data_IF_645353214179
#
_entry.id   IF_645353214179
#
_cell.length_a   1.000
_cell.length_b   1.000
_cell.length_c   1.000
_cell.angle_alpha   90.00
_cell.angle_beta   90.00
_cell.angle_gamma   90.00
#
_symmetry.space_group_name_H-M   'P 1'
#
loop_
_entity.id
_entity.type
_entity.pdbx_description
1 polymer ?
#
# COMPACT_ATOMS: atom_id res chain seq x y z
N UNK A 1 -12.93 -8.13 -19.15
CA UNK A 1 -11.42 -8.77 -19.86
C UNK A 1 -10.26 -8.96 -18.73
N UNK A 2 -9.95 -10.03 -18.30
CA UNK A 2 -9.26 -10.60 -17.26
C UNK A 2 -7.92 -10.29 -17.87
N UNK A 3 -6.99 -9.63 -17.16
CA UNK A 3 -5.35 -9.49 -17.15
C UNK A 3 -4.67 -10.50 -16.89
N UNK A 4 -3.86 -11.20 -17.47
CA UNK A 4 -2.89 -12.23 -16.94
C UNK A 4 -1.89 -11.32 -15.75
N UNK A 5 -1.05 -11.98 -14.79
CA UNK A 5 -0.45 -11.52 -13.99
C UNK A 5 0.57 -10.89 -14.56
N UNK A 6 0.96 -11.70 -15.49
CA UNK A 6 2.00 -10.79 -16.35
C UNK A 6 1.75 -9.29 -17.00
N UNK A 7 0.60 -9.43 -17.41
CA UNK A 7 -0.05 -7.92 -18.14
C UNK A 7 -0.13 -6.84 -16.92
N UNK A 8 -0.89 -7.52 -15.85
CA UNK A 8 -0.82 -6.78 -14.85
C UNK A 8 0.06 -5.93 -14.42
N UNK A 9 1.50 -6.89 -14.28
CA UNK A 9 2.65 -6.31 -13.74
C UNK A 9 3.30 -5.46 -14.68
N UNK A 10 3.06 -5.71 -15.82
CA UNK A 10 3.43 -4.32 -17.01
C UNK A 10 2.68 -3.28 -17.42
N UNK A 11 1.36 -3.42 -16.39
CA UNK A 11 0.44 -2.07 -16.72
C UNK A 11 0.81 -1.48 -15.40
N UNK A 12 1.47 -1.43 -14.72
CA UNK A 12 1.53 -0.80 -13.25
C UNK A 12 2.33 0.40 -13.70
N UNK A 13 1.80 1.23 -13.53
CA UNK A 13 2.53 3.16 -13.18
C UNK A 13 2.94 3.26 -12.07
N UNK A 14 2.32 2.15 -10.64
CA UNK A 14 3.00 2.77 -9.70
C UNK A 14 3.64 1.22 -9.17
N UNK A 15 5.18 1.26 -8.84
CA UNK A 15 5.61 -0.36 -8.31
C UNK A 15 5.58 -0.10 -6.51
N UNK A 16 5.55 -0.88 -5.56
CA UNK A 16 5.43 -1.15 -4.64
C UNK A 16 7.24 -2.20 -4.30
N UNK A 17 7.98 -2.02 -3.32
CA UNK A 17 8.91 -2.68 -3.09
C UNK A 17 8.87 -2.71 -1.62
N UNK A 18 9.59 -4.12 -1.64
CA UNK A 18 9.83 -4.35 0.36
C UNK A 18 10.93 -4.64 -0.29
N UNK A 19 12.25 -3.81 1.26
CA UNK A 19 12.92 -3.30 0.87
C UNK A 19 13.70 -3.17 -0.80
N UNK A 20 14.36 -4.07 -1.54
CA UNK A 20 14.99 -4.41 -2.71
C UNK A 20 14.18 -4.76 -3.50
N UNK A 21 13.38 -5.85 -3.33
CA UNK A 21 12.43 -6.27 -4.39
C UNK A 21 10.89 -5.81 -4.25
N UNK A 22 10.91 -5.54 -5.75
CA UNK A 22 9.41 -5.21 -6.15
C UNK A 22 8.65 -6.34 -6.27
N UNK A 23 7.60 -6.21 -5.01
CA UNK A 23 6.79 -7.41 -4.48
C UNK A 23 5.29 -7.08 -5.13
N UNK A 24 5.06 -5.52 -5.24
CA UNK A 24 3.49 -5.62 -6.01
C UNK A 24 3.16 -4.19 -6.38
N UNK A 25 2.05 -3.89 -7.24
CA UNK A 25 2.38 -2.56 -7.45
C UNK A 25 0.79 -2.48 -8.63
N UNK A 26 0.51 -1.31 -9.18
CA UNK A 26 -0.99 -1.06 -9.35
C UNK A 26 -0.96 0.21 -10.66
N UNK A 27 -1.64 0.14 -11.24
CA UNK A 27 -2.38 1.16 -12.51
C UNK A 27 -3.21 1.92 -12.11
N UNK A 28 -2.62 3.16 -11.64
CA UNK A 28 -3.29 4.44 -11.27
C UNK A 28 -3.67 5.26 -12.51
N UNK A 29 -4.76 5.34 -13.52
CA UNK A 29 -5.17 6.29 -14.20
C UNK A 29 -5.76 7.83 -14.39
N UNK A 30 -6.47 7.98 -12.91
CA UNK A 30 -7.01 9.08 -12.87
C UNK A 30 -6.67 10.23 -11.90
N UNK A 31 -5.94 9.94 -11.82
CA UNK A 31 -5.74 10.98 -10.33
C UNK A 31 -6.15 11.01 -8.82
N UNK A 32 -6.71 9.87 -8.67
CA UNK A 32 -8.28 9.23 -7.69
C UNK A 32 -7.58 8.55 -7.33
N UNK A 33 -6.67 7.65 -6.82
CA UNK A 33 -6.59 6.45 -6.30
C UNK A 33 -7.15 6.68 -4.64
N UNK A 34 -7.87 5.73 -4.72
CA UNK A 34 -8.87 5.40 -3.40
C UNK A 34 -8.22 4.64 -2.47
N UNK A 35 -8.12 5.06 -0.79
CA UNK A 35 -7.57 4.22 0.10
C UNK A 35 -8.19 2.98 -0.17
N UNK A 36 -9.30 2.40 -0.43
CA UNK A 36 -10.44 1.60 -0.76
C UNK A 36 -9.74 0.58 -1.15
N UNK A 37 -9.44 1.20 -2.68
CA UNK A 37 -8.94 0.37 -3.81
C UNK A 37 -7.63 -0.35 -3.37
N UNK A 38 -6.91 0.70 -2.64
CA UNK A 38 -5.46 0.30 -2.36
C UNK A 38 -5.63 -0.71 -1.32
N UNK A 39 -6.43 -0.90 -0.46
CA UNK A 39 -6.52 -1.74 0.78
C UNK A 39 -7.30 -3.10 0.42
N UNK A 40 -8.01 -2.94 -0.79
CA UNK A 40 -8.59 -3.90 -1.44
C UNK A 40 -7.38 -4.69 -2.42
N UNK A 41 -6.47 -4.06 -2.91
CA UNK A 41 -5.55 -4.43 -3.95
C UNK A 41 -4.06 -5.49 -2.56
N UNK A 42 -4.04 -4.51 -1.90
CA UNK A 42 -2.85 -4.92 -0.94
C UNK A 42 -3.46 -5.98 0.07
N UNK A 43 -4.97 -6.60 0.29
CA UNK A 43 -5.39 -7.90 0.67
C UNK A 43 -5.17 -8.76 -0.36
N UNK A 44 -5.59 -8.85 -1.68
CA UNK A 44 -5.32 -9.49 -2.81
C UNK A 44 -3.57 -10.03 -2.63
N UNK A 45 -3.13 -8.94 -2.33
CA UNK A 45 -1.93 -9.12 -2.82
C UNK A 45 -0.71 -10.02 -1.73
N UNK A 46 -0.85 -9.82 -0.75
CA UNK A 46 -0.69 -9.67 0.81
C UNK A 46 -1.23 -10.12 1.86
N UNK A 47 -2.02 -11.22 1.36
CA UNK A 47 -3.17 -11.74 2.15
C UNK A 47 -2.57 -12.00 3.40
N UNK A 48 -2.19 -11.32 4.43
CA UNK A 48 -1.36 -11.51 5.29
C UNK A 48 -2.10 -12.74 6.38
N UNK A 49 -0.49 -13.05 6.47
CA UNK A 49 -0.83 -13.96 8.28
C UNK A 49 -1.05 -13.73 9.26
N UNK A 50 -2.48 -13.07 9.30
CA UNK A 50 -3.04 -11.96 10.15
C UNK A 50 -2.86 -12.94 11.09
N UNK A 51 -1.58 -12.96 12.59
CA UNK A 51 -1.63 -13.58 13.33
C UNK A 51 -3.14 -13.74 13.82
N UNK A 52 -3.01 -15.32 14.08
CA UNK A 52 -4.55 -15.95 14.48
C UNK A 52 -4.57 -16.02 16.28
N UNK A 53 -4.39 -14.74 16.69
CA UNK A 53 -4.09 -14.66 18.24
C UNK A 53 -5.84 -13.99 17.93
N UNK A 54 -6.41 -14.92 18.55
CA UNK A 54 -7.54 -14.42 18.82
C UNK A 54 -8.29 -13.25 19.66
N UNK A 55 -7.76 -11.80 19.43
CA UNK A 55 -8.58 -11.04 20.18
C UNK A 55 -8.03 -9.55 19.90
N UNK A 56 -6.67 -9.44 18.70
CA UNK A 56 -6.43 -8.35 18.13
C UNK A 56 -7.36 -7.65 16.84
N UNK A 57 -7.72 -7.31 16.97
CA UNK A 57 -8.30 -6.75 15.40
C UNK A 57 -6.87 -5.92 14.44
N UNK A 58 -5.94 -6.27 14.45
CA UNK A 58 -5.24 -5.73 13.20
C UNK A 58 -5.74 -4.82 12.20
N UNK A 59 -5.45 -3.94 12.08
CA UNK A 59 -5.36 -2.73 10.88
C UNK A 59 -3.88 -2.20 10.32
N UNK A 60 -4.38 -2.60 8.80
CA UNK A 60 -3.20 -2.47 8.02
C UNK A 60 -2.93 -1.02 7.84
N UNK A 61 -1.56 -0.57 7.98
CA UNK A 61 -1.52 1.20 7.76
C UNK A 61 -0.56 1.44 6.86
N UNK A 62 -0.29 2.19 6.04
CA UNK A 62 1.26 2.82 5.45
C UNK A 62 1.49 4.00 6.39
N UNK A 63 2.40 4.23 7.05
CA UNK A 63 3.50 5.57 7.48
C UNK A 63 4.23 6.17 6.60
N UNK A 64 3.97 7.07 5.89
CA UNK A 64 4.75 7.34 5.16
C UNK A 64 6.67 8.34 5.80
N UNK A 65 7.43 7.72 5.55
CA UNK A 65 8.60 8.49 5.85
C UNK A 65 9.01 9.91 5.59
N UNK A 66 8.94 9.86 4.11
CA UNK A 66 9.44 10.94 3.30
C UNK A 66 8.43 12.12 3.30
N UNK A 67 8.71 13.33 2.82
CA UNK A 67 8.16 14.91 3.14
C UNK A 67 6.80 14.99 2.68
N UNK A 68 5.86 15.47 3.21
CA UNK A 68 5.75 15.86 4.08
C UNK A 68 5.58 14.75 5.53
N UNK A 69 6.85 14.47 5.87
CA UNK A 69 6.93 13.32 7.02
C UNK A 69 5.88 12.74 8.40
N UNK A 70 5.20 11.48 8.20
CA UNK A 70 4.66 11.55 9.54
C UNK A 70 2.96 11.32 8.99
N UNK A 71 3.01 11.31 7.48
CA UNK A 71 1.48 10.88 7.12
C UNK A 71 1.36 9.20 7.21
N UNK A 72 0.33 8.99 8.42
CA UNK A 72 -0.08 7.36 8.56
C UNK A 72 -1.67 7.69 7.46
N UNK A 73 -1.66 6.15 6.94
CA UNK A 73 -2.48 6.12 6.16
C UNK A 73 -3.11 4.89 6.14
N UNK A 74 -4.50 4.80 7.01
CA UNK A 74 -5.37 3.70 7.16
C UNK A 74 -5.78 2.99 5.97
N UNK A 75 -5.58 1.88 6.21
CA UNK A 75 -5.81 0.80 4.51
C UNK A 75 -7.39 0.13 5.31
N UNK A 76 -8.60 1.59 5.02
CA UNK A 76 -9.76 1.06 5.50
C UNK A 76 -10.06 0.84 4.17
N UNK A 77 -11.27 -0.22 3.85
CA UNK A 77 -11.90 -0.72 3.08
C UNK A 77 -13.02 0.07 2.40
N UNK A 78 -13.65 0.97 3.46
CA UNK A 78 -14.80 1.74 3.88
C UNK A 78 -14.19 2.82 3.52
N UNK A 79 -12.69 3.24 3.31
CA UNK A 79 -12.15 4.64 3.18
C UNK A 79 -12.25 5.17 1.84
N UNK A 80 -13.04 6.40 1.06
CA UNK A 80 -13.16 6.72 -0.30
C UNK A 80 -12.14 7.86 -0.26
N UNK A 81 -11.30 8.42 0.44
CA UNK A 81 -10.72 9.31 0.57
C UNK A 81 -9.46 8.77 -0.33
N UNK A 82 -9.15 9.80 -1.25
CA UNK A 82 -7.73 10.05 -1.90
C UNK A 82 -6.41 9.54 -1.42
N UNK A 83 -6.17 8.67 -1.47
CA UNK A 83 -4.38 7.99 -1.39
C UNK A 83 -3.66 9.09 -1.69
N UNK A 84 -3.01 9.61 -1.06
CA UNK A 84 -1.96 10.40 -0.99
C UNK A 84 -1.03 10.28 -1.65
N UNK A 85 -1.19 10.00 -3.43
CA UNK A 85 0.07 9.96 -4.52
C UNK A 85 1.23 10.95 -4.24
N UNK A 86 2.59 10.37 -4.05
CA UNK A 86 3.56 11.59 -4.60
C UNK A 86 3.78 12.42 -6.02
N UNK A 87 4.21 13.27 -5.93
CA UNK A 87 4.26 13.58 -7.35
C UNK A 87 4.73 13.11 -8.34
N UNK A 88 5.12 13.87 -9.81
CA UNK A 88 5.22 12.68 -10.68
C UNK A 88 6.78 12.63 -10.51
N UNK A 89 7.61 11.48 -10.74
CA UNK A 89 9.66 11.98 -10.27
C UNK A 89 10.12 11.80 -9.05
N UNK A 90 8.62 11.97 -7.81
CA UNK A 90 8.99 11.86 -6.29
C UNK A 90 9.21 10.74 -5.75
N UNK A 91 10.54 9.76 -5.32
CA UNK A 91 10.45 8.70 -4.37
C UNK A 91 9.42 8.69 -2.93
N UNK A 92 8.53 8.28 -2.73
CA UNK A 92 8.21 8.06 -1.66
C UNK A 92 8.42 7.00 -1.06
N UNK A 93 9.34 6.50 0.25
CA UNK A 93 8.88 5.65 1.05
C UNK A 93 7.70 5.38 2.41
N UNK A 94 7.22 4.75 2.35
CA UNK A 94 5.72 4.05 3.10
C UNK A 94 6.86 2.63 3.43
N UNK A 95 6.34 2.82 5.48
CA UNK A 95 6.39 2.14 6.23
C UNK A 95 4.73 1.16 6.42
N UNK A 96 5.00 -0.06 6.01
CA UNK A 96 3.91 -0.64 6.61
C UNK A 96 3.85 -0.80 7.83
N UNK A 97 2.35 -0.64 8.55
CA UNK A 97 2.12 -0.90 9.67
C UNK A 97 0.71 -1.75 9.91
N UNK A 98 1.32 -3.33 10.78
CA UNK A 98 -0.01 -3.74 11.15
C UNK A 98 -0.22 -3.26 12.49
N UNK A 99 -0.97 -2.49 12.98
CA UNK A 99 -1.46 -1.63 14.00
C UNK A 99 -2.00 -2.47 14.85
N UNK A 100 -1.90 -2.75 16.31
CA UNK A 100 -3.29 -2.74 17.12
C UNK A 100 -3.60 -1.81 18.67
N UNK A 101 -4.46 -2.04 18.87
CA UNK A 101 -4.00 -0.96 20.46
C UNK A 101 -3.21 -0.97 21.62
N UNK A 102 -2.64 -2.68 21.08
CA UNK A 102 -1.72 -2.66 21.96
C UNK A 102 -0.04 -3.16 21.67
N UNK A 103 -0.22 -3.42 20.12
CA UNK A 103 1.50 -3.72 19.52
C UNK A 103 1.22 -3.36 18.00
N UNK A 104 2.96 -2.98 17.11
CA UNK A 104 2.80 -2.89 15.89
C UNK A 104 3.50 -3.38 15.46
N UNK A 105 3.71 -4.64 14.29
CA UNK A 105 4.26 -4.64 13.20
C UNK A 105 4.82 -4.14 12.14
N UNK A 106 6.02 -3.85 11.91
CA UNK A 106 6.76 -3.07 10.71
C UNK A 106 7.01 -3.91 9.70
N UNK A 107 7.21 -3.43 8.32
CA UNK A 107 7.46 -3.89 7.45
C UNK A 107 8.04 -2.62 6.09
N UNK A 108 8.50 -2.34 5.31
CA UNK A 108 8.80 -1.59 4.51
C UNK A 108 8.67 -1.41 3.21
N UNK A 109 8.25 -0.50 3.00
CA UNK A 109 7.56 -0.67 1.15
C UNK A 109 8.38 0.66 0.80
N UNK A 110 8.66 0.73 -0.68
CA UNK A 110 8.84 1.69 -1.11
C UNK A 110 8.06 1.76 -2.11
N UNK A 111 7.28 3.13 -2.18
CA UNK A 111 6.67 3.58 -3.29
C UNK A 111 7.28 4.66 -4.88
N UNK A 112 7.53 3.85 -6.02
CA UNK A 112 7.48 4.98 -6.89
C UNK A 112 7.14 4.67 -8.57
N UNK A 113 5.90 6.07 -8.51
CA UNK A 113 5.14 6.61 -9.54
C UNK A 113 5.96 6.43 -11.00
N UNK A 114 5.98 5.64 -11.91
CA UNK A 114 6.36 5.56 -12.82
C UNK A 114 5.63 6.39 -14.10
N UNK A 115 6.49 7.31 -14.82
CA UNK A 115 5.96 8.11 -15.71
C UNK A 115 5.37 7.91 -16.98
#
# INVERSE_FOLDING_TARGET
MVYTHLQRTQSWNVEVFTYTLRTWGFLHRDNSLRISQVAYDFDLCFSTNKPDDGAVSWRPAFFRETTPANVLIVLDRQDDSVFPIPDAGSIDSYEFVLHSSYKSLYDVFVWVPIS
#
